data_IF_666124047872
#
_entry.id   IF_666124047872
#
_cell.length_a   1.000
_cell.length_b   1.000
_cell.length_c   1.000
_cell.angle_alpha   90.00
_cell.angle_beta   90.00
_cell.angle_gamma   90.00
#
_symmetry.space_group_name_H-M   'P 1'
#
loop_
_entity.id
_entity.type
_entity.pdbx_description
1 polymer ?
#
# COMPACT_ATOMS: atom_id res chain seq x y z
N UNK A 1 -32.48 -5.45 -6.49
CA UNK A 1 -32.33 -4.27 -5.52
C UNK A 1 -31.51 -4.57 -4.41
N UNK A 2 -30.79 -4.04 -4.34
CA UNK A 2 -30.13 -3.43 -3.13
C UNK A 2 -30.72 -3.56 -1.36
N UNK A 3 -30.47 -4.31 -0.92
CA UNK A 3 -31.06 -4.55 0.74
C UNK A 3 -30.07 -4.96 1.68
N UNK A 4 -30.28 -4.12 2.76
CA UNK A 4 -28.96 -3.54 3.78
C UNK A 4 -29.13 -5.04 4.62
N UNK A 5 -30.41 -5.55 5.14
CA UNK A 5 -30.51 -6.97 5.77
C UNK A 5 -30.19 -7.87 5.48
N UNK A 6 -30.20 -7.72 4.00
CA UNK A 6 -29.44 -8.87 3.27
C UNK A 6 -28.10 -9.16 3.03
N UNK A 7 -27.11 -8.02 3.02
CA UNK A 7 -26.11 -7.55 2.62
C UNK A 7 -25.16 -7.41 4.06
N UNK A 8 -26.41 -7.12 5.62
CA UNK A 8 -25.30 -7.24 6.79
C UNK A 8 -25.39 -8.72 7.08
N UNK A 9 -26.55 -9.98 7.14
CA UNK A 9 -26.57 -11.07 7.37
C UNK A 9 -25.43 -11.77 6.48
N UNK A 10 -25.05 -11.83 4.97
CA UNK A 10 -24.52 -12.21 4.12
C UNK A 10 -22.97 -11.54 4.41
N UNK A 11 -22.63 -10.47 5.16
CA UNK A 11 -21.12 -9.60 5.67
C UNK A 11 -20.94 -10.79 6.90
N UNK A 12 -21.89 -11.04 7.92
CA UNK A 12 -21.79 -12.16 8.97
C UNK A 12 -21.23 -12.92 8.70
N UNK A 13 -21.89 -13.91 7.82
CA UNK A 13 -21.54 -15.74 7.42
C UNK A 13 -20.52 -15.39 6.82
N UNK A 14 -20.27 -14.20 5.79
CA UNK A 14 -18.79 -14.33 5.25
C UNK A 14 -17.52 -14.62 6.26
N UNK A 15 -17.37 -13.28 7.26
CA UNK A 15 -16.54 -12.88 7.84
C UNK A 15 -16.02 -13.88 9.22
N UNK A 16 -17.44 -14.58 9.56
CA UNK A 16 -17.87 -15.69 10.87
C UNK A 16 -16.79 -16.99 9.98
N UNK A 17 -16.80 -17.03 8.15
CA UNK A 17 -16.59 -18.55 7.55
C UNK A 17 -15.08 -18.13 7.73
N UNK A 18 -15.15 -17.42 7.03
CA UNK A 18 -13.18 -16.96 7.05
C UNK A 18 -12.50 -16.08 8.07
N UNK A 19 -13.59 -16.70 9.42
CA UNK A 19 -12.71 -16.01 10.72
C UNK A 19 -11.91 -14.83 10.72
N UNK A 20 -12.69 -13.92 10.00
CA UNK A 20 -12.18 -12.27 10.34
C UNK A 20 -13.01 -11.69 11.10
N UNK A 21 -12.32 -11.13 12.42
CA UNK A 21 -12.63 -10.32 13.59
C UNK A 21 -13.43 -9.25 13.44
N UNK A 22 -13.32 -8.85 12.32
CA UNK A 22 -14.49 -7.39 11.61
C UNK A 22 -14.30 -7.09 10.37
N UNK A 23 -15.24 -6.69 9.87
CA UNK A 23 -15.33 -6.10 8.60
C UNK A 23 -16.41 -5.44 8.37
N UNK A 24 -15.79 -3.90 7.40
CA UNK A 24 -16.93 -3.07 6.61
C UNK A 24 -17.14 -3.84 5.44
N UNK A 25 -17.95 -2.83 4.32
CA UNK A 25 -19.04 -3.47 3.33
C UNK A 25 -19.55 -2.12 2.84
N UNK A 26 -18.73 -1.53 1.92
CA UNK A 26 -19.51 -0.32 1.00
C UNK A 26 -19.87 -1.14 -0.28
N UNK A 27 -21.17 -0.95 -0.55
CA UNK A 27 -21.53 -1.12 -2.04
C UNK A 27 -22.47 0.16 -2.59
N UNK A 28 -21.96 0.54 -4.17
CA UNK A 28 -22.55 1.56 -4.46
C UNK A 28 -22.82 0.96 -6.16
N UNK A 29 -24.68 0.78 -6.42
CA UNK A 29 -24.85 0.29 -7.59
C UNK A 29 -26.26 1.12 -7.35
N UNK A 30 -26.35 1.34 -8.82
CA UNK A 30 -28.09 2.08 -9.52
C UNK A 30 -27.85 3.30 -8.73
N UNK A 31 -26.90 4.19 -8.31
CA UNK A 31 -27.13 5.62 -7.69
C UNK A 31 -27.44 5.46 -5.83
N UNK A 32 -27.47 3.87 -5.98
CA UNK A 32 -27.74 3.76 -4.26
C UNK A 32 -26.10 3.19 -3.56
N UNK A 33 -26.13 4.18 -2.28
CA UNK A 33 -25.15 3.47 -1.54
C UNK A 33 -25.78 2.02 -0.21
N UNK A 34 -24.89 1.24 -0.29
CA UNK A 34 -24.83 0.58 0.84
C UNK A 34 -23.65 0.13 1.78
N UNK A 35 -24.29 0.82 3.14
CA UNK A 35 -22.69 0.81 4.27
C UNK A 35 -23.43 -0.45 5.26
N UNK A 36 -22.88 -1.57 5.43
CA UNK A 36 -22.92 -2.78 6.03
C UNK A 36 -21.57 -3.04 7.21
N UNK A 37 -21.75 -3.33 8.46
CA UNK A 37 -20.49 -3.80 8.81
C UNK A 37 -20.91 -4.96 10.19
N UNK A 38 -19.84 -5.93 10.19
CA UNK A 38 -19.82 -7.01 10.72
C UNK A 38 -18.71 -7.39 11.69
N UNK A 39 -19.02 -7.96 13.13
CA UNK A 39 -17.63 -8.57 13.97
C UNK A 39 -17.07 -7.02 14.79
N UNK A 40 -15.62 -6.88 15.14
CA UNK A 40 -15.61 -6.51 16.36
C UNK A 40 -14.08 -5.59 15.48
N UNK A 41 -13.83 -4.77 16.17
CA UNK A 41 -12.59 -3.55 15.71
C UNK A 41 -11.41 -4.39 16.88
N UNK A 42 -11.98 -4.99 17.92
CA UNK A 42 -10.76 -5.62 18.38
C UNK A 42 -11.34 -6.72 19.55
N UNK A 43 -10.85 -7.47 19.28
CA UNK A 43 -11.37 -9.11 20.22
C UNK A 43 -10.99 -9.12 21.55
N UNK A 44 -9.91 -8.40 22.11
CA UNK A 44 -10.08 -7.74 23.40
C UNK A 44 -10.73 -7.10 24.08
N UNK A 45 -11.51 -6.17 23.41
CA UNK A 45 -12.14 -4.87 24.21
C UNK A 45 -13.70 -4.90 23.81
N UNK A 46 -13.72 -6.02 22.58
CA UNK A 46 -15.13 -6.29 22.15
C UNK A 46 -15.76 -5.25 21.31
N UNK A 47 -15.24 -3.88 20.60
CA UNK A 47 -15.79 -2.77 20.38
C UNK A 47 -16.51 -2.87 19.15
N UNK A 48 -17.44 -3.07 18.80
CA UNK A 48 -18.14 -3.39 17.50
C UNK A 48 -17.61 -2.35 16.11
N UNK A 49 -18.08 -2.78 14.83
CA UNK A 49 -17.56 -2.50 13.81
C UNK A 49 -18.80 -1.72 13.30
N UNK A 50 -18.40 -0.35 13.15
CA UNK A 50 -19.33 0.14 12.44
C UNK A 50 -19.36 0.52 10.71
N UNK A 51 -20.02 1.09 10.07
CA UNK A 51 -19.89 2.02 9.08
C UNK A 51 -19.16 2.58 8.89
N UNK A 52 -18.64 3.70 10.12
CA UNK A 52 -17.95 4.93 10.17
C UNK A 52 -16.51 4.48 10.63
N UNK A 53 -16.06 3.35 10.66
CA UNK A 53 -15.21 2.52 11.56
C UNK A 53 -13.49 2.81 10.96
N UNK A 54 -12.66 2.81 10.99
CA UNK A 54 -11.16 3.21 10.26
C UNK A 54 -10.72 2.05 10.19
N UNK A 55 -10.20 1.62 8.99
CA UNK A 55 -9.68 0.50 8.25
C UNK A 55 -8.23 0.81 7.48
N UNK A 56 -6.91 0.42 8.18
CA UNK A 56 -5.90 0.69 7.67
C UNK A 56 -6.11 -0.09 5.82
N UNK A 57 -6.38 0.95 5.15
CA UNK A 57 -6.25 0.50 3.39
C UNK A 57 -5.00 -0.42 2.81
N UNK A 58 -4.46 -0.23 3.57
CA UNK A 58 -2.63 -1.11 3.75
C UNK A 58 -2.31 -0.85 1.66
N UNK A 59 -1.98 -1.85 1.10
CA UNK A 59 -1.69 -1.51 -0.56
C UNK A 59 -2.48 -0.67 -1.46
N UNK A 60 -3.60 -0.53 -0.80
CA UNK A 60 -4.71 0.68 -1.65
C UNK A 60 -3.83 1.71 -1.99
N UNK A 61 -2.93 2.40 -0.75
CA UNK A 61 -2.21 3.26 -0.84
C UNK A 61 -1.23 3.62 -1.56
N UNK A 62 -0.88 2.41 -2.55
CA UNK A 62 0.06 2.21 -4.13
C UNK A 62 -0.35 2.93 -5.11
N UNK A 63 -1.46 2.76 -5.13
CA UNK A 63 -2.40 3.73 -6.50
C UNK A 63 -2.95 5.07 -6.10
N UNK A 64 -2.90 5.56 -4.66
CA UNK A 64 -3.00 6.56 -4.25
C UNK A 64 -1.72 7.56 -4.87
N UNK A 65 -0.52 6.78 -4.59
CA UNK A 65 0.93 7.29 -5.16
C UNK A 65 1.39 7.52 -5.90
N UNK A 66 1.01 6.05 -6.91
CA UNK A 66 1.18 6.22 -8.86
C UNK A 66 0.26 7.11 -9.41
N UNK A 67 -1.23 7.31 -8.71
CA UNK A 67 -1.89 8.44 -9.52
C UNK A 67 -1.66 9.78 -9.34
N UNK A 68 -0.74 10.46 -7.84
CA UNK A 68 0.14 11.56 -7.68
C UNK A 68 1.14 11.54 -8.50
N UNK A 69 2.05 10.78 -8.82
CA UNK A 69 2.96 10.41 -9.68
C UNK A 69 2.56 10.66 -11.05
N UNK A 70 1.65 9.90 -11.74
CA UNK A 70 1.51 9.95 -12.53
C UNK A 70 0.65 11.82 -13.03
N UNK A 71 -0.18 12.18 -12.14
CA UNK A 71 -0.06 13.57 -12.10
C UNK A 71 0.82 14.68 -12.14
N UNK A 72 1.82 14.38 -11.60
CA UNK A 72 3.37 15.02 -11.48
C UNK A 72 3.82 15.26 -13.07
N UNK A 73 3.94 14.14 -13.65
CA UNK A 73 4.48 13.21 -15.15
C UNK A 73 3.27 14.17 -15.99
N UNK A 74 1.70 14.10 -15.94
CA UNK A 74 1.21 14.94 -16.62
C UNK A 74 1.32 16.28 -17.12
N UNK A 75 1.70 17.03 -15.64
CA UNK A 75 1.80 18.65 -15.70
C UNK A 75 3.32 18.60 -15.76
N UNK A 76 4.39 18.14 -16.41
CA UNK A 76 5.30 17.84 -17.03
C UNK A 76 6.29 18.40 -15.38
N UNK A 77 6.20 17.98 -14.59
CA UNK A 77 6.99 18.72 -13.19
C UNK A 77 7.44 17.34 -12.94
N UNK A 78 7.64 15.99 -13.52
CA UNK A 78 8.24 14.25 -13.32
C UNK A 78 8.03 13.85 -14.69
N UNK A 79 9.38 13.52 -14.94
CA UNK A 79 9.35 12.66 -15.78
C UNK A 79 9.59 11.14 -15.55
N UNK A 80 9.05 9.71 -15.99
CA UNK A 80 8.96 8.46 -15.82
C UNK A 80 10.04 8.26 -15.55
N UNK A 81 11.08 8.52 -16.98
CA UNK A 81 12.73 7.98 -16.48
C UNK A 81 13.48 8.87 -15.93
N UNK A 82 12.83 9.60 -15.30
CA UNK A 82 13.87 10.01 -14.09
C UNK A 82 14.62 9.63 -13.34
N UNK A 83 15.61 9.37 -12.67
CA UNK A 83 16.11 7.97 -12.01
C UNK A 83 15.66 8.33 -10.37
N UNK A 84 15.84 7.48 -9.43
CA UNK A 84 15.85 7.63 -7.89
C UNK A 84 16.55 8.70 -7.59
N UNK A 85 18.13 8.66 -7.96
CA UNK A 85 19.17 9.48 -7.91
C UNK A 85 18.70 10.78 -8.11
N UNK A 86 18.13 11.23 -8.95
CA UNK A 86 17.86 12.42 -9.43
C UNK A 86 17.01 12.86 -8.35
N UNK A 87 15.63 12.36 -7.90
CA UNK A 87 14.45 12.43 -7.14
C UNK A 87 15.58 13.05 -5.52
N UNK A 88 16.01 11.72 -5.40
CA UNK A 88 16.44 11.39 -3.81
C UNK A 88 18.52 10.94 -4.21
N UNK A 89 18.70 12.63 -4.48
CA UNK A 89 20.05 12.33 -4.42
C UNK A 89 21.07 11.51 -3.47
N UNK A 90 20.47 11.86 -1.97
CA UNK A 90 21.26 10.98 -0.91
C UNK A 90 20.73 9.96 -0.43
N UNK A 91 19.23 9.55 -0.92
CA UNK A 91 19.02 8.27 -0.44
C UNK A 91 19.88 7.05 -1.63
N UNK A 92 20.36 5.99 -0.88
CA UNK A 92 20.96 4.84 -1.64
C UNK A 92 19.84 3.98 -1.68
N UNK A 93 19.44 3.29 -2.96
CA UNK A 93 18.49 2.07 -3.07
C UNK A 93 19.57 0.52 -3.61
N UNK A 94 18.83 -0.48 -2.61
CA UNK A 94 19.20 -1.64 -2.60
C UNK A 94 21.09 -1.74 -2.47
N UNK A 95 21.37 -3.14 -2.24
CA UNK A 95 22.95 -3.24 -2.38
C UNK A 95 23.52 -2.74 -3.59
N UNK A 96 25.06 -2.09 -3.20
CA UNK A 96 25.55 -1.56 -4.33
C UNK A 96 25.40 -0.14 -4.89
N UNK A 97 23.74 0.20 -4.53
CA UNK A 97 23.53 1.24 -5.26
C UNK A 97 22.90 1.67 -6.22
N UNK A 98 21.66 1.29 -6.96
CA UNK A 98 20.97 1.62 -8.01
C UNK A 98 20.20 2.51 -7.93
N UNK A 99 20.13 3.55 -7.72
CA UNK A 99 19.54 4.95 -7.50
C UNK A 99 19.32 5.57 -8.63
N UNK A 100 20.97 5.40 -9.55
CA UNK A 100 21.06 6.18 -10.75
C UNK A 100 20.64 5.30 -12.22
N UNK A 101 20.25 3.95 -11.70
CA UNK A 101 19.68 2.97 -13.29
C UNK A 101 18.13 2.94 -12.89
N UNK A 102 17.63 2.80 -11.46
CA UNK A 102 16.09 2.57 -11.38
C UNK A 102 15.50 4.33 -11.59
N UNK A 103 14.60 3.98 -12.54
CA UNK A 103 13.61 5.12 -12.83
C UNK A 103 12.40 5.27 -12.26
N UNK A 104 11.73 5.85 -12.25
CA UNK A 104 10.31 6.00 -11.28
C UNK A 104 9.45 5.31 -12.40
N UNK A 105 9.44 4.90 -13.54
CA UNK A 105 8.91 3.81 -14.25
C UNK A 105 9.26 2.16 -13.83
N UNK A 106 10.60 2.18 -13.57
CA UNK A 106 11.02 1.15 -12.64
C UNK A 106 9.85 1.02 -11.20
N UNK A 107 9.71 1.53 -10.53
CA UNK A 107 8.91 1.46 -9.01
C UNK A 107 7.61 1.30 -9.57
N UNK A 108 7.10 2.07 -10.56
CA UNK A 108 5.52 1.87 -10.36
C UNK A 108 4.56 0.70 -11.17
N UNK A 109 5.98 0.39 -12.09
CA UNK A 109 5.90 -1.38 -12.60
C UNK A 109 6.61 -2.32 -12.11
N UNK A 110 7.01 -2.17 -11.09
CA UNK A 110 7.38 -3.12 -9.79
C UNK A 110 8.88 -3.83 -10.77
N UNK A 111 9.83 -3.08 -11.19
CA UNK A 111 10.73 -3.51 -12.39
C UNK A 111 11.93 -3.45 -12.16
N UNK A 112 11.76 -2.58 -11.04
CA UNK A 112 13.18 -1.90 -10.01
C UNK A 112 14.61 -2.82 -9.65
N UNK A 113 14.32 -4.16 -9.56
CA UNK A 113 15.09 -5.52 -9.06
C UNK A 113 15.50 -5.44 -7.53
N UNK A 114 14.79 -4.52 -6.86
CA UNK A 114 15.08 -4.32 -5.50
C UNK A 114 14.26 -4.57 -4.61
N UNK A 115 14.26 -5.69 -3.70
CA UNK A 115 12.96 -6.27 -2.66
C UNK A 115 12.74 -4.82 -1.93
N UNK A 116 11.16 -4.74 -2.04
CA UNK A 116 10.83 -4.02 -0.86
C UNK A 116 9.63 -4.39 -0.20
N UNK A 117 9.78 -5.87 -0.13
CA UNK A 117 9.58 -6.23 1.23
C UNK A 117 10.00 -6.11 2.92
N UNK A 118 10.72 -4.51 2.95
CA UNK A 118 10.54 -5.18 4.13
C UNK A 118 9.77 -4.17 5.17
N UNK A 119 9.22 -5.12 5.85
CA UNK A 119 8.61 -4.90 6.93
C UNK A 119 8.90 -4.51 8.19
N UNK A 120 9.59 -3.16 8.22
CA UNK A 120 10.35 -3.04 9.73
C UNK A 120 9.37 -1.54 9.97
N UNK A 121 8.85 -1.73 11.23
CA UNK A 121 8.70 -0.37 12.42
C UNK A 121 9.65 0.33 12.18
N UNK A 122 9.44 1.59 11.42
CA UNK A 122 10.68 2.54 11.65
C UNK A 122 10.34 3.82 12.37
N UNK A 123 9.15 3.60 13.34
CA UNK A 123 8.66 4.47 14.34
C UNK A 123 7.66 5.69 13.22
N UNK A 124 7.65 6.65 14.25
CA UNK A 124 6.88 8.16 13.64
C UNK A 124 6.95 9.34 13.78
N UNK A 125 6.40 10.32 12.40
CA UNK A 125 6.99 11.20 12.77
C UNK A 125 7.69 11.71 11.22
N UNK A 126 8.16 13.07 10.93
CA UNK A 126 8.92 12.90 9.87
C UNK A 126 10.63 12.23 9.39
N UNK A 127 11.06 11.74 10.53
CA UNK A 127 12.18 10.74 10.65
C UNK A 127 12.14 9.47 9.93
N UNK A 128 10.60 8.76 10.18
CA UNK A 128 10.39 7.47 9.71
C UNK A 128 10.97 7.08 8.05
N UNK A 129 10.57 7.75 7.45
CA UNK A 129 10.60 7.80 5.53
C UNK A 129 12.16 7.72 6.05
N UNK A 130 13.57 8.58 6.22
CA UNK A 130 14.77 8.42 6.22
C UNK A 130 15.01 7.99 6.87
N UNK A 131 14.41 6.95 7.65
CA UNK A 131 15.02 5.44 8.52
C UNK A 131 14.38 4.41 7.99
N UNK A 132 13.42 4.35 7.38
CA UNK A 132 13.12 3.56 5.92
C UNK A 132 13.89 3.48 4.72
N UNK A 133 14.33 4.73 4.70
CA UNK A 133 15.36 4.99 2.81
C UNK A 133 16.73 4.03 3.27
N UNK A 134 17.10 4.49 4.72
CA UNK A 134 18.41 3.90 5.30
C UNK A 134 18.51 1.76 5.29
N UNK A 135 17.30 1.41 5.41
CA UNK A 135 16.87 -0.07 5.47
C UNK A 135 16.74 -0.37 3.90
N UNK A 136 16.23 0.39 2.71
CA UNK A 136 15.93 0.44 1.81
C UNK A 136 17.76 0.14 1.10
N UNK A 137 18.49 0.58 1.45
CA UNK A 137 20.06 0.91 1.22
C UNK A 137 20.69 -0.37 1.14
N UNK A 138 20.06 -1.26 2.14
CA UNK A 138 21.04 -2.35 2.37
C UNK A 138 19.55 -3.89 1.94
N UNK A 139 18.64 -3.39 1.08
CA UNK A 139 17.64 -4.66 0.75
C UNK A 139 18.58 -5.30 -0.47
N UNK A 140 18.10 -6.53 -0.27
CA UNK A 140 18.40 -7.27 -1.70
C UNK A 140 18.30 -7.23 -3.04
N UNK A 141 18.95 -7.26 -3.47
CA UNK A 141 18.74 -7.13 -4.95
C UNK A 141 18.46 -8.28 -6.01
N UNK A 142 17.44 -8.60 -6.77
CA UNK A 142 17.28 -9.55 -7.86
C UNK A 142 17.99 -9.32 -9.02
N UNK A 143 18.90 -10.68 -9.20
CA UNK A 143 19.00 -10.69 -10.82
C UNK A 143 18.14 -10.40 -11.59
N UNK A 144 18.49 -10.13 -12.83
CA UNK A 144 17.48 -9.50 -13.93
C UNK A 144 17.04 -11.39 -14.20
N UNK A 145 17.96 -12.08 -14.34
CA UNK A 145 17.16 -13.49 -14.84
C UNK A 145 16.43 -14.26 -13.77
N UNK A 146 15.69 -13.52 -12.54
CA UNK A 146 15.23 -13.98 -11.20
C UNK A 146 14.09 -13.00 -11.96
N UNK A 147 13.01 -13.88 -12.55
CA UNK A 147 11.85 -13.61 -12.75
C UNK A 147 10.90 -12.56 -12.01
N UNK A 148 10.62 -11.47 -10.78
CA UNK A 148 10.19 -11.23 -10.36
C UNK A 148 9.10 -11.93 -9.49
N UNK A 149 9.11 -12.45 -8.53
CA UNK A 149 7.32 -13.23 -8.26
C UNK A 149 6.92 -11.74 -8.09
N UNK A 150 5.68 -12.06 -7.64
CA UNK A 150 4.84 -10.32 -8.55
C UNK A 150 4.36 -9.51 -6.61
N UNK A 151 5.47 -9.76 -5.85
CA UNK A 151 5.38 -8.85 -4.64
C UNK A 151 6.54 -8.02 -4.33
N UNK A 152 7.56 -8.06 -4.81
CA UNK A 152 8.25 -6.88 -5.17
C UNK A 152 8.08 -5.48 -4.93
N UNK A 153 7.31 -5.05 -4.08
CA UNK A 153 6.92 -3.69 -3.85
C UNK A 153 7.58 -2.84 -2.87
N UNK A 154 8.29 -1.86 -3.11
CA UNK A 154 9.24 -0.29 -2.89
C UNK A 154 8.10 0.63 -2.62
N UNK A 155 6.99 0.14 -1.79
CA UNK A 155 6.72 1.36 -0.90
C UNK A 155 5.64 0.70 0.10
N UNK A 156 6.61 0.96 1.90
CA UNK A 156 5.59 1.19 2.93
C UNK A 156 5.95 2.07 3.11
N UNK A 157 4.69 2.78 3.80
CA UNK A 157 4.12 3.43 4.40
C UNK A 157 4.53 4.01 6.24
N UNK A 158 4.77 4.64 6.82
CA UNK A 158 5.27 4.98 7.92
C UNK A 158 3.42 4.93 8.44
N UNK A 159 3.17 4.25 9.02
CA UNK A 159 1.68 4.66 9.53
C UNK A 159 1.59 5.63 10.69
N UNK A 160 0.66 7.26 9.90
CA UNK A 160 0.15 8.00 10.98
C UNK A 160 -0.10 7.83 11.78
#
# INVERSE_FOLDING_TARGET
MLNVTNWTARLQELAAGARVPGAPLGIWADSQEILVAAGELNSATRVPVTADSLFQVGSITKIWTATMIMQLADEDQLSLDTTVAEVLPDARLGAGDVGGQVTIRHLLTHTSGVDGDVFTDTGRGDECVERYLGLLAEARRYSPRARPTPTATAVSWCSA
#
